data_IF_737963774935
#
_entry.id   IF_737963774935
#
_cell.length_a   1.000
_cell.length_b   1.000
_cell.length_c   1.000
_cell.angle_alpha   90.00
_cell.angle_beta   90.00
_cell.angle_gamma   90.00
#
_symmetry.space_group_name_H-M   'P 1'
#
loop_
_entity.id
_entity.type
_entity.pdbx_description
1 polymer ?
#
# COMPACT_ATOMS: atom_id res chain seq x y z
N UNK A 1 21.60 2.42 7.48
CA UNK A 1 20.75 1.82 6.55
C UNK A 1 20.09 3.33 5.98
N UNK A 2 19.73 4.14 5.01
CA UNK A 2 18.88 4.85 4.52
C UNK A 2 17.52 5.06 3.67
N UNK A 3 16.88 5.56 4.50
CA UNK A 3 14.92 5.00 3.51
C UNK A 3 14.90 6.15 2.97
N UNK A 4 13.83 5.67 1.50
CA UNK A 4 13.87 6.40 0.80
C UNK A 4 12.92 7.88 1.02
N UNK A 5 12.12 7.46 2.38
CA UNK A 5 11.46 8.63 3.16
C UNK A 5 12.72 10.19 3.46
N UNK A 6 13.47 9.32 3.68
CA UNK A 6 14.69 10.01 4.62
C UNK A 6 15.31 11.17 2.87
N UNK A 7 15.52 10.28 2.28
CA UNK A 7 16.25 11.40 0.71
C UNK A 7 15.29 11.92 0.26
N UNK A 8 13.90 12.17 -0.02
CA UNK A 8 12.69 12.42 0.12
C UNK A 8 12.55 14.17 1.10
N UNK A 9 12.90 13.84 2.18
CA UNK A 9 13.03 14.86 3.51
C UNK A 9 14.04 15.63 2.91
N UNK A 10 15.10 15.07 2.81
CA UNK A 10 16.48 16.01 2.77
C UNK A 10 15.84 17.12 0.88
N UNK A 11 16.12 15.81 -0.07
CA UNK A 11 15.55 16.66 -1.35
C UNK A 11 14.11 17.71 -1.04
N UNK A 12 13.45 17.38 -0.46
CA UNK A 12 12.50 18.43 -0.57
C UNK A 12 13.30 19.91 0.56
N UNK A 13 14.02 19.33 1.76
CA UNK A 13 14.35 20.58 2.43
C UNK A 13 15.63 19.78 3.72
N UNK A 14 16.40 20.21 3.60
CA UNK A 14 18.08 19.79 3.79
C UNK A 14 18.06 20.02 5.54
N UNK A 15 17.20 21.40 5.68
CA UNK A 15 17.16 21.74 7.41
C UNK A 15 16.27 20.86 8.22
N UNK A 16 14.79 20.38 7.53
CA UNK A 16 13.72 19.73 8.05
C UNK A 16 14.32 18.22 8.10
N UNK A 17 15.55 18.01 7.56
CA UNK A 17 16.09 16.30 7.52
C UNK A 17 16.94 16.73 8.68
N UNK A 18 17.94 17.79 8.80
CA UNK A 18 18.62 17.42 9.46
C UNK A 18 17.82 17.85 11.42
N UNK A 19 17.38 18.63 11.02
CA UNK A 19 16.22 18.63 12.59
C UNK A 19 16.04 17.55 13.09
N UNK A 20 15.42 16.56 12.42
CA UNK A 20 14.69 15.48 12.56
C UNK A 20 15.51 14.08 12.82
N UNK A 21 16.74 14.30 12.37
CA UNK A 21 17.86 13.39 12.12
C UNK A 21 19.00 13.44 12.66
N UNK A 22 19.28 14.44 13.12
CA UNK A 22 20.47 14.74 13.86
C UNK A 22 20.39 15.28 15.04
N UNK A 23 19.62 16.53 15.32
CA UNK A 23 19.10 17.20 16.11
C UNK A 23 17.92 16.56 17.24
N UNK A 24 17.34 15.21 16.32
CA UNK A 24 16.11 14.74 17.23
C UNK A 24 14.84 14.99 17.26
N UNK A 25 14.71 16.43 16.49
CA UNK A 25 13.52 16.99 16.05
C UNK A 25 12.14 15.96 16.06
N UNK A 26 11.09 16.03 16.83
CA UNK A 26 10.00 15.02 15.63
C UNK A 26 9.16 16.06 15.61
N UNK A 27 8.90 15.85 13.91
CA UNK A 27 7.60 16.30 13.46
C UNK A 27 6.42 16.38 14.00
N UNK A 28 5.33 18.02 14.03
CA UNK A 28 4.38 17.39 14.31
C UNK A 28 3.44 16.51 13.77
N UNK A 29 2.07 16.39 14.48
CA UNK A 29 1.31 15.34 13.15
C UNK A 29 1.30 13.94 13.58
N UNK A 30 2.65 13.28 14.30
CA UNK A 30 2.42 11.85 14.31
C UNK A 30 1.45 11.42 14.15
N UNK A 31 -0.08 11.35 14.98
CA UNK A 31 -0.89 10.47 15.04
C UNK A 31 -1.93 10.53 13.95
N UNK A 32 -1.52 11.63 12.75
CA UNK A 32 -2.02 11.67 11.25
C UNK A 32 -1.63 10.65 10.59
N UNK A 33 -0.15 10.81 10.92
CA UNK A 33 0.75 9.92 10.04
C UNK A 33 0.34 8.61 10.22
N UNK A 34 0.44 8.41 11.77
CA UNK A 34 -0.03 6.55 12.28
C UNK A 34 -1.58 6.35 12.09
N UNK A 35 -2.57 6.66 11.57
CA UNK A 35 -3.78 6.94 10.87
C UNK A 35 -3.74 6.61 9.65
N UNK A 36 -2.71 7.53 8.72
CA UNK A 36 -2.40 7.18 7.08
C UNK A 36 -2.37 6.02 7.22
N UNK A 37 -1.34 5.47 8.01
CA UNK A 37 -0.50 3.63 8.13
C UNK A 37 -1.61 2.76 8.01
N UNK A 38 -1.93 3.18 9.25
CA UNK A 38 -3.52 2.84 9.76
C UNK A 38 -4.08 1.95 8.38
N UNK A 39 -4.92 3.09 7.68
CA UNK A 39 -5.50 3.04 6.66
C UNK A 39 -4.89 2.85 5.17
N UNK A 40 -3.86 2.63 5.26
CA UNK A 40 -3.45 2.21 3.89
C UNK A 40 -3.10 0.63 3.81
N UNK A 41 -2.75 0.18 5.32
CA UNK A 41 -2.54 -1.35 6.15
C UNK A 41 -3.92 -2.14 5.71
N UNK A 42 -5.55 -1.43 5.79
CA UNK A 42 -6.56 -1.60 5.92
C UNK A 42 -6.79 -1.77 3.87
N UNK A 43 -6.69 -1.01 3.44
CA UNK A 43 -6.54 -0.69 2.26
C UNK A 43 -6.17 -1.83 1.36
N UNK A 44 -4.84 -1.71 1.86
CA UNK A 44 -4.01 -2.50 0.86
C UNK A 44 -4.54 -4.34 0.94
N UNK A 45 -5.31 -4.69 2.23
CA UNK A 45 -5.76 -5.65 2.71
C UNK A 45 -6.86 -5.87 1.74
N UNK A 46 -7.60 -4.99 1.76
CA UNK A 46 -9.26 -5.00 1.25
C UNK A 46 -8.96 -5.16 -0.64
N UNK A 47 -7.66 -4.57 -0.98
CA UNK A 47 -7.03 -4.97 -2.63
C UNK A 47 -7.01 -6.06 -2.89
N UNK A 48 -5.54 -6.90 -1.84
CA UNK A 48 -5.53 -8.06 -2.25
C UNK A 48 -6.58 -8.67 -2.18
N UNK A 49 -8.03 -9.15 -1.61
CA UNK A 49 -8.98 -9.93 -1.01
C UNK A 49 -9.59 -9.74 -2.83
N UNK A 50 -10.04 -8.60 -3.15
CA UNK A 50 -10.41 -7.80 -4.11
C UNK A 50 -9.98 -8.65 -5.23
N UNK A 51 -8.32 -8.40 -5.18
CA UNK A 51 -7.70 -9.16 -6.58
C UNK A 51 -8.09 -10.83 -6.76
N UNK A 52 -7.71 -11.21 -5.51
CA UNK A 52 -8.16 -12.79 -5.06
C UNK A 52 -9.55 -13.17 -5.46
N UNK A 53 -10.88 -12.83 -5.32
CA UNK A 53 -12.17 -12.80 -5.56
C UNK A 53 -12.38 -12.54 -7.33
N UNK A 54 -11.52 -11.70 -7.78
CA UNK A 54 -11.46 -11.25 -9.27
C UNK A 54 -11.01 -12.65 -9.98
N UNK A 55 -9.91 -12.89 -10.04
CA UNK A 55 -9.24 -14.39 -10.01
C UNK A 55 -10.00 -15.32 -9.94
N UNK A 56 -10.70 -15.77 -8.72
CA UNK A 56 -12.08 -16.75 -8.31
C UNK A 56 -12.88 -17.02 -9.64
N UNK A 57 -13.50 -15.74 -9.87
CA UNK A 57 -14.37 -15.24 -10.80
C UNK A 57 -14.13 -15.75 -12.02
N UNK A 58 -13.14 -15.29 -12.61
CA UNK A 58 -12.40 -15.55 -13.82
C UNK A 58 -12.46 -17.12 -14.35
N UNK A 59 -11.34 -17.70 -12.91
CA UNK A 59 -11.26 -19.27 -13.25
C UNK A 59 -12.88 -19.80 -13.34
N UNK A 60 -13.74 -19.52 -12.52
CA UNK A 60 -15.15 -19.93 -12.34
C UNK A 60 -16.08 -19.80 -13.79
N UNK A 61 -15.55 -18.60 -14.20
CA UNK A 61 -16.28 -18.18 -15.98
C UNK A 61 -15.84 -18.80 -16.92
N UNK A 62 -14.04 -19.00 -16.62
CA UNK A 62 -13.59 -20.01 -17.73
C UNK A 62 -14.25 -21.85 -18.06
N UNK A 63 -14.19 -22.25 -16.54
CA UNK A 63 -14.63 -23.52 -16.23
C UNK A 63 -16.40 -23.27 -17.18
N UNK A 64 -17.13 -22.63 -16.68
CA UNK A 64 -18.44 -22.94 -17.03
C UNK A 64 -19.17 -22.57 -18.62
N UNK A 65 -18.17 -21.96 -19.10
CA UNK A 65 -17.75 -21.81 -20.36
C UNK A 65 -17.22 -23.18 -21.60
N UNK A 66 -16.32 -23.69 -20.75
CA UNK A 66 -15.66 -25.41 -21.00
C UNK A 66 -16.69 -26.12 -20.81
N UNK A 67 -17.64 -26.22 -20.21
CA UNK A 67 -18.42 -26.50 -19.43
C UNK A 67 -19.80 -27.02 -20.53
N UNK A 68 -19.85 -25.74 -20.64
CA UNK A 68 -20.89 -25.28 -21.98
C UNK A 68 -20.55 -25.87 -23.23
N UNK A 69 -19.63 -25.59 -24.10
CA UNK A 69 -18.82 -26.25 -24.56
C UNK A 69 -18.92 -27.56 -24.97
N UNK A 70 -18.38 -27.93 -23.65
CA UNK A 70 -18.23 -29.31 -23.93
C UNK A 70 -19.71 -30.26 -23.81
N UNK A 71 -20.87 -29.39 -23.65
CA UNK A 71 -22.49 -30.19 -22.92
C UNK A 71 -22.60 -29.97 -24.37
N UNK A 72 -22.49 -29.32 -25.39
CA UNK A 72 -23.13 -29.06 -26.50
C UNK A 72 -22.57 -30.32 -28.47
#
# INVERSE_FOLDING_TARGET
MIRASEVGEYVYCARAWWLRRVAGEEPAGQARRDLGTLRHARHSQAVAISGGLLWVAGLLLVAGVALLILAL
#
